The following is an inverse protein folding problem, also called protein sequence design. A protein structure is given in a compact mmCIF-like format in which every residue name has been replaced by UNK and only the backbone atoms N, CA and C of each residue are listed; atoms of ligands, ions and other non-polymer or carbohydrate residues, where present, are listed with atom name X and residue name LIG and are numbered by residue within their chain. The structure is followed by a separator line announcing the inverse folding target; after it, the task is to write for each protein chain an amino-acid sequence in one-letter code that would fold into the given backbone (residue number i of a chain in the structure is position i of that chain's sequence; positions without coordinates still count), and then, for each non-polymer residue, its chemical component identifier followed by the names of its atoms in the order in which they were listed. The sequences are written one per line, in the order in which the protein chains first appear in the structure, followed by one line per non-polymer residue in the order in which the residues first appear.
data_IF_061744046879
#
_entry.id   IF_061744046879
#
_cell.length_a   1.000
_cell.length_b   1.000
_cell.length_c   1.000
_cell.angle_alpha   90.00
_cell.angle_beta   90.00
_cell.angle_gamma   90.00
#
_symmetry.space_group_name_H-M   'P 1'
#
loop_
_entity.id
_entity.type
_entity.pdbx_description
1 polymer ?
#
# COMPACT_ATOMS: atom_id res chain seq x y z
N UNK A 1 -2.14 14.57 -25.04
CA UNK A 1 -1.61 13.64 -25.55
C UNK A 1 -2.26 13.04 -26.62
N UNK A 2 -1.21 12.31 -27.66
CA UNK A 2 -0.95 12.50 -29.08
C UNK A 2 -1.11 10.79 -29.31
N UNK A 3 -1.08 10.29 -28.37
CA UNK A 3 -1.31 8.38 -28.80
C UNK A 3 -1.95 7.59 -27.73
N UNK A 4 -2.81 6.82 -27.61
CA UNK A 4 -3.75 6.35 -26.73
C UNK A 4 -2.94 5.78 -25.64
N UNK A 5 -3.62 5.78 -24.28
CA UNK A 5 -3.00 5.18 -23.43
C UNK A 5 -2.10 4.12 -23.20
N UNK A 6 -2.46 2.92 -24.38
CA UNK A 6 -1.64 1.60 -24.36
C UNK A 6 -0.22 1.73 -25.06
N UNK A 7 0.13 3.17 -25.59
CA UNK A 7 1.19 3.28 -26.24
C UNK A 7 2.12 3.66 -24.86
N UNK A 8 1.86 4.56 -23.87
CA UNK A 8 2.72 4.51 -22.79
C UNK A 8 2.81 3.58 -21.55
N UNK A 9 1.83 2.76 -21.75
CA UNK A 9 2.09 1.50 -21.07
C UNK A 9 2.78 0.23 -21.52
N UNK A 10 3.99 -0.22 -20.66
CA UNK A 10 4.70 -1.31 -20.79
C UNK A 10 4.44 -2.61 -20.17
N UNK A 11 4.00 -3.00 -21.01
CA UNK A 11 3.18 -4.70 -20.66
C UNK A 11 4.44 -5.69 -20.27
N UNK A 12 4.36 -6.80 -19.27
CA UNK A 12 4.91 -7.18 -18.56
C UNK A 12 5.44 -8.60 -19.66
N UNK A 13 4.92 -8.71 -20.35
CA UNK A 13 4.98 -9.93 -21.73
C UNK A 13 6.30 -9.15 -22.61
N UNK A 14 6.15 -8.12 -22.70
CA UNK A 14 7.52 -7.10 -23.30
C UNK A 14 8.80 -6.35 -22.38
N UNK A 15 8.88 -6.24 -21.37
CA UNK A 15 9.62 -6.40 -20.60
C UNK A 15 11.47 -6.98 -20.63
N UNK A 16 11.91 -6.57 -20.55
CA UNK A 16 13.66 -7.67 -20.25
C UNK A 16 13.56 -8.14 -18.99
N UNK A 17 14.21 -9.55 -19.28
CA UNK A 17 14.61 -10.21 -17.56
C UNK A 17 15.15 -9.18 -16.26
N UNK A 18 15.40 -7.96 -17.02
CA UNK A 18 16.13 -7.23 -15.46
C UNK A 18 14.83 -6.21 -14.80
N UNK A 19 14.37 -6.07 -16.10
CA UNK A 19 13.12 -5.01 -15.66
C UNK A 19 12.27 -6.24 -15.25
N UNK A 20 11.81 -7.28 -15.32
CA UNK A 20 11.17 -8.17 -14.48
C UNK A 20 11.24 -8.31 -13.32
N UNK A 21 12.48 -8.58 -13.13
CA UNK A 21 13.54 -8.45 -11.36
C UNK A 21 13.07 -7.21 -11.04
N UNK A 22 13.27 -5.70 -11.53
CA UNK A 22 12.28 -4.70 -10.81
C UNK A 22 11.06 -4.67 -10.26
N UNK A 23 10.10 -5.21 -11.40
CA UNK A 23 8.82 -5.36 -11.28
C UNK A 23 8.63 -5.82 -10.10
N UNK A 24 8.98 -7.16 -10.00
CA UNK A 24 8.93 -7.98 -9.00
C UNK A 24 8.87 -7.29 -7.51
N UNK A 25 10.19 -6.82 -7.54
CA UNK A 25 10.73 -5.93 -6.31
C UNK A 25 9.86 -5.13 -6.18
N UNK A 26 9.27 -3.81 -7.16
CA UNK A 26 8.14 -3.00 -6.90
C UNK A 26 6.77 -3.87 -6.14
N UNK A 27 6.44 -4.70 -6.77
CA UNK A 27 5.27 -5.65 -6.44
C UNK A 27 5.48 -6.38 -4.86
N UNK A 28 6.83 -6.86 -4.81
CA UNK A 28 6.60 -7.24 -3.21
C UNK A 28 6.95 -6.36 -2.45
N UNK A 29 7.66 -5.14 -2.79
CA UNK A 29 7.14 -3.92 -1.74
C UNK A 29 6.06 -3.31 -1.13
N UNK A 30 5.55 -3.29 -2.49
CA UNK A 30 3.34 -3.03 -2.70
C UNK A 30 2.95 -4.04 -1.66
N UNK A 31 3.40 -5.06 -2.02
CA UNK A 31 2.07 -6.07 -0.51
C UNK A 31 3.06 -6.11 0.50
N UNK A 32 3.93 -5.56 0.78
CA UNK A 32 4.87 -5.36 2.07
C UNK A 32 3.78 -4.16 2.92
N UNK A 33 2.87 -3.58 2.14
CA UNK A 33 2.46 -2.57 2.73
C UNK A 33 1.00 -3.09 3.72
N UNK A 34 1.20 -2.71 5.47
CA UNK A 34 0.22 -3.63 6.04
C UNK A 34 -1.07 -2.31 5.57
N UNK A 35 -1.83 -3.76 5.42
CA UNK A 35 -3.35 -2.39 5.33
C UNK A 35 -3.82 -2.23 6.29
N UNK A 36 -4.71 -1.21 6.13
CA UNK A 36 -5.69 -0.16 7.37
C UNK A 36 -6.62 -1.49 7.68
N UNK A 37 -6.53 -2.17 9.07
CA UNK A 37 -7.71 -2.69 9.32
C UNK A 37 -8.73 -1.98 9.77
N UNK A 38 -10.36 -2.38 9.24
CA UNK A 38 -11.33 -1.40 9.76
C UNK A 38 -11.48 -1.76 11.68
N UNK A 39 -11.40 -1.01 12.27
CA UNK A 39 -11.86 -1.45 13.60
C UNK A 39 -13.55 -0.12 13.71
N UNK A 40 -14.50 -0.90 14.44
CA UNK A 40 -15.35 -0.30 15.29
C UNK A 40 -14.94 0.99 15.78
N UNK A 41 -15.48 1.67 16.25
CA UNK A 41 -15.81 3.14 17.47
C UNK A 41 -14.86 2.57 18.92
N UNK A 42 -14.77 0.63 19.18
CA UNK A 42 -14.50 0.18 20.26
C UNK A 42 -13.16 -0.46 19.70
N UNK A 43 -12.49 -0.64 18.83
CA UNK A 43 -11.70 -1.19 18.23
C UNK A 43 -11.65 -2.30 17.80
N UNK A 44 -12.63 -3.11 17.37
CA UNK A 44 -13.04 -4.36 17.27
C UNK A 44 -12.90 -4.86 15.37
N UNK A 45 -11.78 -5.41 14.90
CA UNK A 45 -12.61 -5.67 13.61
C UNK A 45 -13.85 -5.31 12.87
N UNK A 46 -13.97 -5.29 11.79
CA UNK A 46 -15.21 -5.15 10.95
C UNK A 46 -14.99 -6.59 10.20
N UNK A 47 -15.91 -7.04 9.98
CA UNK A 47 -16.12 -7.99 8.80
C UNK A 47 -16.86 -7.85 7.40
N UNK A 48 -16.25 -8.56 6.61
CA UNK A 48 -16.90 -8.07 5.42
C UNK A 48 -18.19 -9.39 5.37
N UNK A 49 -18.89 -9.15 4.06
CA UNK A 49 -19.57 -10.43 3.52
C UNK A 49 -19.51 -11.67 4.08
N UNK A 50 -18.37 -12.12 3.33
CA UNK A 50 -18.05 -13.29 3.70
C UNK A 50 -16.72 -13.97 5.37
N UNK A 51 -16.90 -12.99 6.04
CA UNK A 51 -16.27 -13.00 7.15
C UNK A 51 -14.65 -12.63 7.48
N UNK A 52 -14.26 -11.99 6.43
CA UNK A 52 -12.60 -11.57 6.23
C UNK A 52 -12.74 -10.31 6.73
N UNK A 53 -11.63 -9.73 7.46
CA UNK A 53 -11.00 -8.99 8.09
C UNK A 53 -11.59 -7.83 7.20
N UNK A 54 -12.32 -6.63 7.35
CA UNK A 54 -12.60 -5.81 6.13
C UNK A 54 -11.06 -4.87 6.13
N UNK A 55 -10.74 -4.61 4.97
CA UNK A 55 -9.62 -3.19 4.50
C UNK A 55 -9.92 -2.56 4.05
N UNK A 56 -10.04 -1.23 4.48
CA UNK A 56 -9.69 -0.20 3.61
C UNK A 56 -8.44 0.43 3.32
N UNK A 57 -8.66 1.36 2.27
CA UNK A 57 -7.27 2.49 2.35
C UNK A 57 -7.79 3.41 2.68
N UNK A 58 -6.31 3.63 3.52
CA UNK A 58 -6.46 4.72 4.52
C UNK A 58 -5.66 5.89 3.80
N UNK A 59 -6.40 6.92 4.26
CA UNK A 59 -5.76 8.43 3.31
C UNK A 59 -4.26 8.45 5.06
N UNK A 60 -3.29 8.62 4.68
CA UNK A 60 -2.37 9.11 5.24
C UNK A 60 -1.83 10.67 4.99
N UNK A 61 -1.48 11.37 6.18
CA UNK A 61 -1.51 12.85 6.65
C UNK A 61 0.30 12.33 5.64
N UNK A 62 0.72 12.80 4.54
CA UNK A 62 1.64 12.39 4.15
C UNK A 62 3.05 14.03 4.56
N UNK A 63 2.05 15.17 4.80
CA UNK A 63 2.81 16.06 5.47
C UNK A 63 3.35 15.97 6.96
N UNK A 64 2.93 15.12 7.54
CA UNK A 64 2.73 14.56 9.12
C UNK A 64 4.10 13.66 8.99
N UNK A 65 3.92 12.79 8.23
CA UNK A 65 4.71 11.46 7.72
C UNK A 65 6.45 11.88 7.41
N UNK A 66 6.58 13.06 6.38
CA UNK A 66 7.06 13.50 5.91
C UNK A 66 7.74 14.15 7.48
N UNK A 67 7.50 14.76 8.50
CA UNK A 67 8.05 15.37 9.28
C UNK A 67 8.28 14.77 10.32
N UNK A 68 7.96 12.97 10.31
CA UNK A 68 8.82 12.60 11.61
C UNK A 68 10.19 12.69 11.06
N UNK A 69 11.11 12.29 12.46
CA UNK A 69 12.49 12.42 13.03
C UNK A 69 12.70 10.50 13.21
N UNK A 70 12.53 9.23 13.83
CA UNK A 70 12.35 8.29 14.02
C UNK A 70 11.29 7.42 13.42
N UNK A 71 11.95 5.87 13.26
CA UNK A 71 10.92 4.82 13.09
C UNK A 71 9.84 5.08 14.03
N UNK A 72 9.69 5.12 15.08
CA UNK A 72 8.68 5.14 16.05
C UNK A 72 7.41 6.56 15.23
N UNK A 73 7.77 7.49 15.03
CA UNK A 73 6.88 8.33 14.67
C UNK A 73 6.38 7.62 13.42
N UNK A 74 7.07 7.41 12.60
CA UNK A 74 6.57 6.48 11.38
C UNK A 74 5.25 5.63 11.46
N UNK A 75 5.82 4.39 12.55
CA UNK A 75 5.07 3.70 12.97
C UNK A 75 3.48 4.23 13.52
N UNK A 76 3.66 4.96 14.31
CA UNK A 76 2.85 5.50 14.84
C UNK A 76 1.65 6.52 13.39
N UNK A 77 2.45 7.09 12.77
CA UNK A 77 1.76 7.96 11.59
C UNK A 77 0.97 6.69 10.65
N UNK A 78 1.88 5.55 10.44
CA UNK A 78 1.05 4.48 9.70
C UNK A 78 0.21 3.46 10.56
N UNK A 79 0.02 3.90 11.99
CA UNK A 79 -0.50 3.19 12.74
C UNK A 79 -0.35 1.82 12.60
N UNK A 80 1.61 1.60 12.73
CA UNK A 80 1.70 -0.20 12.64
C UNK A 80 2.93 0.03 14.16
N UNK A 81 1.96 0.91 15.08
CA UNK A 81 2.56 0.57 16.43
C UNK A 81 2.05 -0.59 17.28
N UNK A 82 1.27 -0.94 16.84
CA UNK A 82 0.58 -2.20 17.73
C UNK A 82 1.21 -3.51 17.05
N UNK A 83 2.19 -4.39 17.55
CA UNK A 83 2.26 -5.60 17.82
C UNK A 83 2.85 -5.68 19.30
#
# INVERSE_FOLDING_TARGET
FDQPTEYYLTKEETMSPGELVGLRKFRAYVDSFVPARCVDRAGNPIFDTKGNKRVEKRVINTKELLGCKSIAEVKICLGTDRD
#
